data_IF_322599908646
#
_entry.id   IF_322599908646
#
_cell.length_a   1.000
_cell.length_b   1.000
_cell.length_c   1.000
_cell.angle_alpha   90.00
_cell.angle_beta   90.00
_cell.angle_gamma   90.00
#
_symmetry.space_group_name_H-M   'P 1'
#
loop_
_entity.id
_entity.type
_entity.pdbx_description
1 polymer ?
#
# COMPACT_ATOMS: atom_id res chain seq x y z
N UNK A 1 -9.82 19.75 -4.38
CA UNK A 1 -9.55 19.78 -3.05
C UNK A 1 -8.56 19.08 -2.36
N UNK A 2 -7.38 19.01 -2.67
CA UNK A 2 -6.52 18.06 -1.88
C UNK A 2 -7.34 17.91 -0.09
N UNK A 3 -7.55 16.34 -0.07
CA UNK A 3 -7.96 16.09 1.08
C UNK A 3 -6.86 16.34 2.07
N UNK A 4 -6.11 16.99 3.02
CA UNK A 4 -5.33 16.60 3.85
C UNK A 4 -5.67 15.60 4.61
N UNK A 5 -5.63 14.06 5.08
CA UNK A 5 -5.65 13.08 6.22
C UNK A 5 -5.51 13.30 7.08
N UNK A 6 -5.97 13.38 8.46
CA UNK A 6 -4.91 13.46 9.44
C UNK A 6 -4.65 12.20 10.14
N UNK A 7 -3.56 12.37 10.68
CA UNK A 7 -2.82 11.10 10.96
C UNK A 7 -1.40 11.46 12.01
N UNK A 8 -1.35 10.63 12.91
CA UNK A 8 -0.66 10.58 14.69
C UNK A 8 0.71 9.92 13.78
N UNK A 9 1.94 10.24 13.48
CA UNK A 9 3.19 9.82 13.26
C UNK A 9 4.01 9.65 14.77
N UNK A 10 4.28 8.32 15.43
CA UNK A 10 5.27 8.41 16.23
C UNK A 10 6.17 7.40 15.88
N UNK A 11 7.33 8.15 16.43
CA UNK A 11 8.73 7.40 16.06
C UNK A 11 8.99 6.08 17.08
N UNK A 12 9.07 5.04 16.57
CA UNK A 12 9.68 3.76 17.87
C UNK A 12 10.81 3.49 18.10
N UNK A 13 11.33 3.66 17.04
CA UNK A 13 12.76 3.22 17.01
C UNK A 13 13.98 4.20 15.84
N UNK A 14 14.75 3.86 15.59
CA UNK A 14 15.29 4.52 14.76
C UNK A 14 14.57 3.96 13.55
N UNK A 15 14.97 3.10 12.70
CA UNK A 15 14.33 2.51 11.66
C UNK A 15 12.90 1.90 11.73
N UNK A 16 11.91 2.42 12.72
CA UNK A 16 10.52 2.20 13.25
C UNK A 16 9.88 3.41 13.35
N UNK A 17 8.77 3.45 12.41
CA UNK A 17 7.35 4.29 12.86
C UNK A 17 6.33 3.52 12.90
N UNK A 18 5.45 4.16 13.09
CA UNK A 18 3.81 3.66 13.31
C UNK A 18 3.13 4.95 13.23
N UNK A 19 2.34 4.65 12.14
CA UNK A 19 0.95 5.81 11.78
C UNK A 19 -0.05 5.26 12.03
N UNK A 20 -0.75 6.41 13.16
CA UNK A 20 -2.20 6.14 13.60
C UNK A 20 -3.25 7.23 13.15
N UNK A 21 -4.06 6.57 12.00
CA UNK A 21 -4.90 6.96 11.76
C UNK A 21 -6.19 6.67 11.97
N UNK A 22 -7.06 7.08 12.01
CA UNK A 22 -8.89 6.74 12.25
C UNK A 22 -9.14 5.86 11.06
N UNK A 23 -10.30 4.72 11.24
CA UNK A 23 -10.79 3.83 10.26
C UNK A 23 -11.30 4.67 9.15
N UNK A 24 -11.69 5.71 9.46
CA UNK A 24 -13.08 6.37 7.94
C UNK A 24 -11.15 7.24 7.56
N UNK A 25 -10.36 7.54 8.19
CA UNK A 25 -9.48 8.36 7.30
C UNK A 25 -8.40 7.45 6.02
N UNK A 26 -8.47 6.27 6.89
CA UNK A 26 -7.83 4.96 6.26
C UNK A 26 -8.70 4.28 5.59
N UNK A 27 -9.83 3.99 5.07
CA UNK A 27 -11.09 3.49 4.21
C UNK A 27 -11.33 4.88 3.02
N UNK A 28 -11.12 5.89 3.20
CA UNK A 28 -11.19 7.00 2.83
C UNK A 28 -9.67 7.63 2.07
N UNK A 29 -8.72 6.52 2.42
CA UNK A 29 -7.55 7.02 1.81
C UNK A 29 -7.26 5.90 0.96
N UNK A 30 -7.73 4.22 1.17
CA UNK A 30 -7.81 3.42 0.14
C UNK A 30 -8.41 3.50 -0.84
N UNK A 31 -9.68 4.31 -0.64
CA UNK A 31 -10.73 4.12 -1.90
C UNK A 31 -10.08 5.48 -2.85
N UNK A 32 -9.54 6.28 -2.23
CA UNK A 32 -8.65 7.44 -2.85
C UNK A 32 -7.80 6.82 -3.98
N UNK A 33 -6.57 5.96 -3.33
CA UNK A 33 -5.60 5.18 -4.09
C UNK A 33 -6.37 4.23 -4.57
N UNK A 34 -7.79 3.59 -4.96
CA UNK A 34 -8.18 2.46 -5.65
C UNK A 34 -8.09 1.14 -5.27
N UNK A 35 -7.72 1.24 -3.79
CA UNK A 35 -6.59 -0.09 -3.63
C UNK A 35 -8.38 -1.15 -3.26
N UNK A 36 -9.55 -0.26 -2.70
CA UNK A 36 -10.82 -1.44 -3.64
C UNK A 36 -11.44 -1.61 -4.65
N UNK A 37 -10.57 -1.11 -5.70
CA UNK A 37 -11.58 -0.97 -7.46
C UNK A 37 -10.87 -2.82 -7.52
N UNK A 38 -11.86 -3.22 -8.61
CA UNK A 38 -12.11 -4.42 -8.70
C UNK A 38 -10.66 -4.97 -9.54
N UNK A 39 -10.40 -4.00 -10.29
CA UNK A 39 -9.07 -4.01 -11.21
C UNK A 39 -8.17 -4.61 -10.05
N UNK A 40 -7.42 -3.45 -9.37
CA UNK A 40 -6.61 -3.29 -8.47
C UNK A 40 -6.73 -5.04 -7.95
N UNK A 41 -7.54 -4.86 -7.12
CA UNK A 41 -7.78 -6.70 -6.57
C UNK A 41 -7.58 -7.75 -7.26
N UNK A 42 -7.76 -7.58 -8.85
CA UNK A 42 -7.84 -8.70 -9.65
C UNK A 42 -6.10 -8.46 -9.71
N UNK A 43 -6.12 -7.55 -10.20
CA UNK A 43 -4.24 -8.00 -9.69
C UNK A 43 -3.19 -8.48 -8.99
N UNK A 44 -3.82 -8.23 -7.53
CA UNK A 44 -3.31 -8.62 -6.61
C UNK A 44 -3.37 -10.38 -6.60
N UNK A 45 -4.48 -10.44 -6.96
CA UNK A 45 -5.27 -11.78 -6.80
C UNK A 45 -4.00 -12.83 -7.83
N UNK A 46 -3.79 -12.35 -8.79
CA UNK A 46 -2.81 -12.51 -9.88
C UNK A 46 -1.49 -12.61 -9.43
N UNK A 47 -0.87 -11.74 -8.90
CA UNK A 47 0.75 -11.15 -8.30
C UNK A 47 0.75 -12.70 -7.39
N UNK A 48 -0.20 -12.78 -6.27
CA UNK A 48 -0.16 -13.52 -5.14
C UNK A 48 -0.02 -15.29 -5.66
N UNK A 49 -0.76 -15.10 -6.93
CA UNK A 49 -1.17 -16.61 -7.61
C UNK A 49 0.39 -16.71 -8.20
N UNK A 50 0.93 -15.77 -8.46
CA UNK A 50 2.33 -15.89 -9.51
C UNK A 50 3.29 -15.95 -8.28
N UNK A 51 3.25 -15.90 -7.15
CA UNK A 51 4.33 -15.74 -6.02
C UNK A 51 4.19 -17.27 -5.53
N UNK A 52 3.18 -17.61 -5.27
CA UNK A 52 3.05 -19.21 -4.61
C UNK A 52 3.23 -20.21 -5.79
N UNK A 53 3.16 -19.96 -7.28
CA UNK A 53 3.72 -20.93 -8.08
C UNK A 53 4.74 -20.86 -8.52
N UNK A 54 5.79 -19.36 -7.76
CA UNK A 54 7.47 -19.20 -7.51
C UNK A 54 7.69 -18.90 -8.85
N UNK A 55 6.92 -18.11 -9.88
CA UNK A 55 6.72 -17.69 -11.28
C UNK A 55 7.47 -15.99 -11.04
N UNK A 56 7.27 -15.45 -9.85
CA UNK A 56 7.83 -14.12 -9.38
C UNK A 56 8.22 -14.62 -8.06
N UNK A 57 9.74 -14.83 -7.87
CA UNK A 57 10.60 -14.99 -6.76
C UNK A 57 11.08 -13.69 -6.18
N UNK A 58 11.07 -12.39 -6.39
CA UNK A 58 11.15 -11.03 -6.16
C UNK A 58 10.68 -9.91 -5.90
N UNK A 59 9.61 -9.83 -5.13
CA UNK A 59 8.59 -8.55 -4.53
C UNK A 59 9.28 -8.07 -4.68
N UNK A 60 9.45 -7.00 -5.69
CA UNK A 60 10.16 -5.12 -5.96
C UNK A 60 9.55 -4.54 -4.59
N UNK A 61 9.91 -4.07 -3.94
CA UNK A 61 9.52 -2.70 -2.85
C UNK A 61 8.88 -1.90 -3.80
N UNK A 62 7.93 -0.77 -3.33
CA UNK A 62 7.45 0.43 -4.06
C UNK A 62 8.41 1.33 -4.41
N UNK A 63 9.59 1.39 -3.52
CA UNK A 63 10.78 2.29 -4.23
C UNK A 63 11.48 1.59 -5.43
N UNK A 64 11.29 0.62 -5.74
CA UNK A 64 12.47 -0.31 -6.41
C UNK A 64 11.31 0.06 -7.84
N UNK A 65 9.98 -0.13 -7.55
CA UNK A 65 8.63 0.26 -8.60
C UNK A 65 8.73 1.78 -9.06
N UNK A 66 8.87 2.63 -8.05
CA UNK A 66 8.65 4.21 -8.49
C UNK A 66 10.07 4.77 -9.45
N UNK A 67 11.57 3.77 -9.18
CA UNK A 67 12.40 4.61 -9.51
C UNK A 67 12.56 4.02 -11.14
N UNK A 68 11.57 3.30 -11.49
CA UNK A 68 11.44 2.46 -12.60
C UNK A 68 10.10 3.14 -13.74
N UNK A 69 9.62 3.99 -13.51
CA UNK A 69 8.48 4.45 -13.79
C UNK A 69 9.05 6.01 -13.98
#
# INVERSE_FOLDING_TARGET
MQKTLSAELKRISKDKIRFEITKDNYESFCNAVGLYRKEFIETLRKSEADHRAGRITKRKSLLEIAEKA
#
